data_IF_050371826557
#
_entry.id   IF_050371826557
#
_cell.length_a   1.000
_cell.length_b   1.000
_cell.length_c   1.000
_cell.angle_alpha   90.00
_cell.angle_beta   90.00
_cell.angle_gamma   90.00
#
_symmetry.space_group_name_H-M   'P 1'
#
loop_
_entity.id
_entity.type
_entity.pdbx_description
1 polymer ?
#
# COMPACT_ATOMS: atom_id res chain seq x y z
N UNK A 1 -0.03 -16.98 5.83
CA UNK A 1 0.59 -15.13 5.57
C UNK A 1 -0.65 -14.74 5.43
N UNK A 2 -1.54 -13.55 6.10
CA UNK A 2 -2.61 -13.29 6.40
C UNK A 2 -2.78 -12.02 5.08
N UNK A 3 -3.75 -12.24 3.84
CA UNK A 3 -4.37 -11.02 3.33
C UNK A 3 -5.30 -10.35 3.49
N UNK A 4 -4.59 -9.10 3.25
CA UNK A 4 -5.33 -7.83 3.64
C UNK A 4 -5.46 -6.46 2.70
N UNK A 5 -6.87 -6.14 2.84
CA UNK A 5 -6.45 -5.12 1.56
C UNK A 5 -6.08 -3.32 2.50
N UNK A 6 -4.96 -2.90 1.46
CA UNK A 6 -4.38 -1.81 2.47
C UNK A 6 -4.06 -0.43 1.36
N UNK A 7 -3.78 0.81 1.87
CA UNK A 7 -3.07 1.92 1.48
C UNK A 7 -1.49 1.71 1.23
N UNK A 8 -1.13 1.81 0.50
CA UNK A 8 0.44 1.83 -0.01
C UNK A 8 1.10 3.34 -0.50
N UNK A 9 2.04 4.16 -0.03
CA UNK A 9 2.29 5.32 -0.27
C UNK A 9 3.67 5.62 -0.43
N UNK A 10 4.62 5.88 -1.53
CA UNK A 10 5.94 6.17 -1.10
C UNK A 10 6.33 7.12 -1.19
N UNK A 11 7.24 7.77 -0.07
CA UNK A 11 6.98 8.66 0.55
C UNK A 11 8.68 9.16 0.42
N UNK A 12 9.64 8.51 0.23
CA UNK A 12 10.73 8.88 -0.63
C UNK A 12 10.82 9.77 -1.95
N UNK A 13 11.36 10.69 -1.69
CA UNK A 13 11.56 11.70 -2.50
C UNK A 13 10.34 12.60 -3.20
N UNK A 14 9.70 12.15 -2.37
CA UNK A 14 7.99 13.13 -2.52
C UNK A 14 7.37 13.57 -1.17
N UNK A 15 7.18 15.16 -1.52
CA UNK A 15 6.24 15.88 -0.46
C UNK A 15 4.57 15.43 -0.04
N UNK A 16 4.67 14.63 0.33
CA UNK A 16 2.79 13.51 0.26
C UNK A 16 2.22 13.62 -1.30
N UNK A 17 3.06 13.94 -2.74
CA UNK A 17 2.91 13.25 -4.17
C UNK A 17 2.97 12.61 -4.38
N UNK A 18 3.69 11.42 -3.57
CA UNK A 18 4.10 10.08 -4.10
C UNK A 18 3.06 8.94 -4.45
N UNK A 19 3.73 8.38 -5.37
CA UNK A 19 3.18 7.00 -5.89
C UNK A 19 2.29 6.49 -4.85
N UNK A 20 1.28 6.39 -5.41
CA UNK A 20 0.13 5.32 -4.14
C UNK A 20 -1.00 4.60 -4.71
N UNK A 21 -1.33 3.40 -3.47
CA UNK A 21 -1.63 2.33 -4.06
C UNK A 21 -3.13 1.81 -2.96
N UNK A 22 -4.18 1.35 -3.37
CA UNK A 22 -4.55 -0.03 -2.50
C UNK A 22 -4.90 -1.32 -3.50
N UNK A 23 -4.55 -2.00 -2.81
CA UNK A 23 -4.32 -3.44 -3.08
C UNK A 23 -4.34 -4.17 -1.62
N UNK A 24 -4.18 -5.38 -2.30
CA UNK A 24 -4.10 -7.18 -1.27
C UNK A 24 -2.26 -7.28 -1.07
N UNK A 25 -1.85 -7.19 0.52
CA UNK A 25 -0.51 -7.44 0.74
C UNK A 25 -1.12 -8.56 1.19
N UNK A 26 0.41 -9.26 1.49
CA UNK A 26 0.24 -10.09 2.44
C UNK A 26 1.25 -10.02 3.53
N UNK A 27 0.75 -10.10 4.54
CA UNK A 27 1.76 -10.49 5.99
C UNK A 27 2.39 -11.28 6.53
N UNK A 28 3.28 -11.48 6.94
CA UNK A 28 3.66 -12.53 8.03
C UNK A 28 3.38 -12.69 8.82
N UNK A 29 2.98 -13.72 9.61
CA UNK A 29 2.21 -14.40 10.66
C UNK A 29 2.06 -13.64 12.28
N UNK A 30 3.82 -13.01 11.68
CA UNK A 30 3.26 -11.76 13.15
C UNK A 30 3.35 -10.25 12.82
N UNK A 31 2.79 -10.39 11.69
CA UNK A 31 2.46 -9.02 10.58
C UNK A 31 3.55 -7.96 11.00
N UNK A 32 5.27 -8.69 10.97
CA UNK A 32 6.43 -7.89 11.13
C UNK A 32 6.22 -7.04 9.82
N UNK A 33 6.53 -8.44 8.76
CA UNK A 33 6.42 -7.60 7.72
C UNK A 33 4.93 -7.58 6.49
N UNK A 34 5.38 -6.57 5.37
CA UNK A 34 4.06 -6.67 5.03
C UNK A 34 5.31 -7.47 3.38
N UNK A 35 4.33 -7.94 2.40
CA UNK A 35 4.66 -7.80 0.74
C UNK A 35 3.54 -7.62 -0.29
N UNK A 36 4.04 -6.52 -0.92
CA UNK A 36 3.48 -6.18 -2.05
C UNK A 36 3.90 -5.69 -3.13
N UNK A 37 3.58 -6.32 -4.54
CA UNK A 37 3.77 -5.97 -5.75
C UNK A 37 5.50 -6.16 -5.75
N UNK A 38 5.62 -7.54 -5.67
CA UNK A 38 7.42 -7.39 -5.55
C UNK A 38 8.33 -7.21 -4.71
N UNK A 39 7.43 -6.30 -3.94
CA UNK A 39 8.29 -5.57 -2.38
C UNK A 39 8.07 -6.48 -0.96
N UNK A 40 8.78 -5.67 -0.52
CA UNK A 40 9.06 -6.42 1.00
C UNK A 40 9.06 -4.87 2.09
N UNK A 41 7.96 -5.33 3.29
CA UNK A 41 8.38 -3.95 4.09
C UNK A 41 8.09 -4.38 5.60
N UNK A 42 9.84 -3.64 6.09
CA UNK A 42 9.38 -3.85 7.39
C UNK A 42 8.96 -2.34 8.40
N UNK A 43 8.44 -2.49 9.42
CA UNK A 43 7.83 -1.34 9.93
C UNK A 43 9.08 -0.50 10.50
N UNK A 44 9.39 0.97 10.40
CA UNK A 44 9.75 1.63 10.78
C UNK A 44 8.99 2.60 11.93
N UNK A 45 9.87 3.19 13.06
CA UNK A 45 9.60 4.60 13.56
C UNK A 45 10.08 5.96 12.78
N UNK A 46 8.77 6.40 12.26
CA UNK A 46 9.50 7.61 11.71
C UNK A 46 8.08 8.82 11.44
N UNK A 47 7.98 9.70 11.13
CA UNK A 47 7.47 11.15 11.50
C UNK A 47 6.40 11.23 9.94
N UNK A 48 6.78 10.98 8.65
CA UNK A 48 6.25 10.87 7.77
C UNK A 48 6.26 9.77 7.04
N UNK A 49 6.76 8.62 7.71
CA UNK A 49 6.55 7.30 6.66
C UNK A 49 6.62 6.29 8.27
N UNK A 50 5.90 4.91 8.10
CA UNK A 50 5.81 3.84 8.67
C UNK A 50 6.59 2.57 8.54
N UNK A 51 7.08 2.49 7.27
CA UNK A 51 7.10 1.02 6.70
C UNK A 51 8.63 1.64 5.71
N UNK A 52 9.69 0.96 6.06
CA UNK A 52 10.71 0.68 5.01
C UNK A 52 10.65 -0.49 3.90
N UNK A 53 10.82 -0.12 2.67
CA UNK A 53 11.14 -1.09 1.57
C UNK A 53 12.63 -1.93 1.94
N UNK A 54 12.90 -3.39 2.35
CA UNK A 54 13.61 -4.39 2.73
C UNK A 54 15.11 -3.98 1.72
N UNK A 55 14.53 -3.99 0.62
CA UNK A 55 16.18 -4.11 0.00
C UNK A 55 16.58 -2.79 -0.83
N UNK A 56 15.78 -1.93 -0.58
CA UNK A 56 15.74 -0.54 -1.21
C UNK A 56 15.80 0.70 -0.66
N UNK A 57 15.33 0.12 0.74
CA UNK A 57 15.74 1.12 1.59
C UNK A 57 14.49 2.22 1.65
N UNK A 58 13.72 2.69 0.70
CA UNK A 58 12.76 3.52 0.89
C UNK A 58 11.45 3.52 1.37
N UNK A 59 10.98 4.79 1.84
CA UNK A 59 9.88 5.12 2.97
C UNK A 59 8.55 4.64 2.15
N UNK A 60 7.98 4.25 2.96
CA UNK A 60 6.51 4.26 2.93
C UNK A 60 5.68 4.31 3.54
N UNK A 61 4.54 5.26 3.81
CA UNK A 61 3.19 5.13 4.55
C UNK A 61 2.29 3.81 3.74
N UNK A 62 2.15 3.10 5.18
CA UNK A 62 1.07 1.86 4.97
C UNK A 62 0.49 1.73 5.95
N UNK A 63 -1.43 1.82 5.72
CA UNK A 63 -2.70 1.73 6.50
C UNK A 63 -3.45 0.56 5.97
N UNK A 64 -4.11 0.35 6.37
CA UNK A 64 -5.58 0.49 6.28
C UNK A 64 -6.09 1.28 5.46
N UNK A 65 -7.22 1.29 4.56
CA UNK A 65 -7.79 1.77 3.57
C UNK A 65 -8.97 1.90 4.46
N UNK A 66 -9.09 3.79 4.44
CA UNK A 66 -10.11 4.51 5.05
C UNK A 66 -11.37 4.39 4.37
N UNK A 67 -12.47 4.62 5.27
CA UNK A 67 -13.53 4.92 4.67
C UNK A 67 -14.62 6.14 4.36
N UNK A 68 -14.04 7.10 5.15
CA UNK A 68 -13.66 8.43 4.15
C UNK A 68 -12.20 8.51 3.45
N UNK A 69 -12.75 9.01 2.13
CA UNK A 69 -11.47 9.44 1.16
C UNK A 69 -10.14 10.35 1.93
N UNK A 70 -9.34 10.07 2.41
CA UNK A 70 -8.80 10.73 2.98
C UNK A 70 -7.12 9.25 3.14
N UNK A 71 -7.13 8.21 2.67
CA UNK A 71 -6.14 7.66 2.33
C UNK A 71 -4.80 8.45 2.33
N UNK A 72 -4.66 9.13 0.98
CA UNK A 72 -3.73 10.11 1.23
C UNK A 72 -3.65 11.35 1.88
N UNK A 73 -2.62 11.77 2.53
CA UNK A 73 -2.42 13.23 3.43
C UNK A 73 -3.22 14.50 2.79
N UNK A 74 -3.85 15.21 3.26
CA UNK A 74 -4.64 16.26 3.06
C UNK A 74 -4.03 17.29 1.62
N UNK A 75 -2.54 17.72 1.99
CA UNK A 75 -1.36 17.87 1.12
C UNK A 75 -1.26 17.39 0.01
N UNK A 76 -1.56 16.14 -0.01
CA UNK A 76 -1.22 15.19 -0.86
C UNK A 76 -1.61 15.21 -2.44
N UNK A 77 -1.11 15.29 -3.74
CA UNK A 77 -1.94 15.18 -4.92
C UNK A 77 -1.77 14.03 -5.62
N UNK A 78 -2.19 13.56 -7.13
CA UNK A 78 -2.43 12.74 -7.62
C UNK A 78 -3.38 11.24 -7.57
N UNK A 79 -3.23 11.02 -8.33
CA UNK A 79 -4.19 9.31 -8.42
C UNK A 79 -3.63 8.71 -7.71
N UNK A 80 -4.56 7.68 -7.05
CA UNK A 80 -4.15 6.71 -6.57
C UNK A 80 -4.88 5.40 -7.31
N UNK A 81 -3.41 4.53 -7.33
CA UNK A 81 -3.75 3.41 -8.42
C UNK A 81 -4.68 2.17 -7.53
N UNK A 82 -5.38 1.67 -8.18
CA UNK A 82 -6.16 0.59 -7.32
C UNK A 82 -6.43 -0.73 -8.60
N UNK A 83 -6.23 -1.96 -7.47
CA UNK A 83 -6.03 -3.16 -8.02
C UNK A 83 -7.70 -3.46 -8.84
N UNK A 84 -7.64 -3.51 -9.88
CA UNK A 84 -9.47 -4.22 -10.10
C UNK A 84 -9.94 -5.07 -9.41
N UNK A 85 -9.31 -5.40 -8.62
CA UNK A 85 -9.87 -6.98 -7.62
C UNK A 85 -10.37 -6.31 -6.32
N UNK A 86 -9.85 -4.95 -5.92
CA UNK A 86 -9.81 -4.62 -5.12
C UNK A 86 -11.26 -3.47 -4.92
N UNK A 87 -11.61 -3.23 -5.79
CA UNK A 87 -12.58 -2.51 -6.27
C UNK A 87 -14.12 -2.87 -5.37
N UNK A 88 -14.52 -4.03 -5.56
CA UNK A 88 -15.89 -3.94 -5.22
C UNK A 88 -15.61 -4.25 -3.06
N UNK A 89 -14.49 -4.36 -2.86
CA UNK A 89 -14.80 -4.41 -0.91
C UNK A 89 -13.99 -2.68 -0.55
N UNK A 90 -14.10 -2.29 -1.54
CA UNK A 90 -12.84 -0.92 -1.25
C UNK A 90 -14.86 0.03 -1.44
N UNK A 91 -15.42 -0.56 -2.46
CA UNK A 91 -16.86 0.41 -2.53
C UNK A 91 -17.67 -0.02 -1.69
N UNK A 92 -17.92 -1.16 -1.16
CA UNK A 92 -18.36 -2.06 0.43
C UNK A 92 -17.60 -1.10 1.55
N UNK A 93 -16.28 -0.69 1.69
CA UNK A 93 -16.02 -0.11 3.16
C UNK A 93 -15.98 1.41 2.93
N UNK A 94 -16.37 2.26 1.97
CA UNK A 94 -16.53 3.32 1.56
C UNK A 94 -18.35 3.80 1.13
N UNK A 95 -18.97 3.20 1.22
CA UNK A 95 -20.45 2.80 0.92
C UNK A 95 -20.76 3.37 -0.14
N UNK A 96 -19.93 3.66 -1.39
CA UNK A 96 -20.28 4.12 -2.91
C UNK A 96 -20.66 3.05 -3.45
N UNK A 97 -21.36 3.49 -4.40
CA UNK A 97 -21.39 2.67 -5.49
C UNK A 97 -20.68 2.68 -6.82
N UNK A 98 -19.55 3.58 -7.19
CA UNK A 98 -18.82 4.10 -8.20
C UNK A 98 -17.72 4.59 -7.41
N UNK A 99 -16.23 4.42 -8.22
CA UNK A 99 -15.21 5.03 -7.50
C UNK A 99 -15.22 6.49 -7.62
N UNK A 100 -15.17 6.81 -6.76
CA UNK A 100 -14.72 8.43 -7.15
C UNK A 100 -14.48 9.06 -8.08
N UNK A 101 -14.84 9.98 -8.83
CA UNK A 101 -14.62 10.64 -10.26
C UNK A 101 -13.11 11.21 -10.40
N UNK A 102 -11.90 10.69 -10.82
CA UNK A 102 -10.78 11.58 -10.81
C UNK A 102 -9.41 11.50 -9.70
N UNK A 103 -10.10 10.59 -8.19
CA UNK A 103 -9.32 10.52 -7.27
C UNK A 103 -8.53 8.82 -8.15
N UNK A 104 -8.75 7.72 -8.63
CA UNK A 104 -8.43 6.78 -8.79
C UNK A 104 -8.05 6.32 -10.19
N UNK A 105 -7.02 5.36 -10.51
CA UNK A 105 -6.63 5.22 -11.72
C UNK A 105 -6.69 3.43 -11.45
N UNK A 106 -7.53 2.61 -12.10
CA UNK A 106 -7.74 1.67 -12.44
C UNK A 106 -6.56 0.69 -12.47
N UNK A 107 -5.72 -0.48 -12.09
CA UNK A 107 -4.71 -1.20 -12.37
C UNK A 107 -4.64 -2.51 -12.00
N UNK A 108 -4.21 -3.30 -12.88
CA UNK A 108 -3.84 -4.93 -12.61
C UNK A 108 -2.31 -4.95 -11.49
N UNK A 109 -2.66 -5.39 -10.36
CA UNK A 109 -1.48 -5.46 -9.46
C UNK A 109 -1.28 -6.85 -9.21
N UNK A 110 0.00 -7.84 -9.73
CA UNK A 110 0.35 -9.14 -9.71
C UNK A 110 0.54 -9.28 -8.29
N UNK A 111 0.14 -10.44 -7.69
CA UNK A 111 -0.04 -11.22 -6.74
C UNK A 111 1.95 -11.52 -6.58
N UNK A 112 2.94 -11.06 -6.85
CA UNK A 112 4.62 -11.26 -6.77
C UNK A 112 4.66 -10.85 -5.39
N UNK A 113 5.09 -11.96 -4.59
CA UNK A 113 5.48 -12.12 -2.93
C UNK A 113 7.13 -12.38 -2.85
N UNK A 114 8.15 -11.62 -2.50
CA UNK A 114 9.84 -12.34 -2.93
C UNK A 114 10.03 -12.64 -1.68
N UNK A 115 8.83 -13.78 -0.78
CA UNK A 115 9.02 -14.17 0.18
C UNK A 115 10.65 -14.65 0.35
N UNK A 116 11.32 -15.95 -0.61
CA UNK A 116 12.22 -16.71 -0.32
C UNK A 116 13.66 -15.54 -0.55
N UNK A 117 13.19 -14.52 -1.52
CA UNK A 117 14.40 -13.70 -1.70
C UNK A 117 14.64 -12.87 -0.57
N UNK A 118 13.83 -12.42 0.15
CA UNK A 118 13.77 -11.51 1.62
C UNK A 118 14.29 -12.44 2.33
N UNK A 119 14.20 -13.53 2.58
CA UNK A 119 14.36 -14.64 3.58
C UNK A 119 16.25 -15.07 3.52
N UNK A 120 16.69 -15.16 2.32
CA UNK A 120 17.83 -14.79 2.37
C UNK A 120 18.48 -13.68 2.43
N UNK A 121 17.90 -12.17 2.63
CA UNK A 121 18.45 -11.34 2.80
C UNK A 121 18.80 -10.70 4.31
N UNK A 122 18.15 -11.17 5.33
CA UNK A 122 17.69 -11.13 6.55
C UNK A 122 18.33 -12.34 7.53
N UNK A 123 18.80 -13.23 6.35
CA UNK A 123 19.43 -14.57 7.65
C UNK A 123 21.35 -14.81 6.97
#
# INVERSE_FOLDING_TARGET
>A
MIKKLMYIELKTGYSDDGPAWIGYVKTSRTGKTIYFNNHAFQRQTGYNSNYEDIESGEAYWISGCKKYESNRHWAGHGKIMIDERAIPEYLELIGEKELPAGLFEKTQIADCYPVERIRKLLN
#
